data_IF_784727369230
#
_entry.id   IF_784727369230
#
_cell.length_a   1.000
_cell.length_b   1.000
_cell.length_c   1.000
_cell.angle_alpha   90.00
_cell.angle_beta   90.00
_cell.angle_gamma   90.00
#
_symmetry.space_group_name_H-M   'P 1'
#
loop_
_entity.id
_entity.type
_entity.pdbx_description
1 polymer ?
#
# COMPACT_ATOMS: atom_id res chain seq x y z
N UNK A 1 -34.98 54.46 54.38
CA UNK A 1 -36.37 53.84 53.93
C UNK A 1 -36.65 54.33 52.34
N UNK A 2 -36.14 53.48 51.36
CA UNK A 2 -36.56 51.93 51.38
C UNK A 2 -35.12 51.22 49.89
N UNK A 3 -34.61 50.93 50.20
CA UNK A 3 -35.12 48.92 49.83
C UNK A 3 -34.75 48.92 48.14
N UNK A 4 -33.99 48.24 48.15
CA UNK A 4 -33.26 47.39 46.92
C UNK A 4 -34.59 46.87 45.90
N UNK A 5 -34.00 46.59 44.58
CA UNK A 5 -34.64 45.38 43.97
C UNK A 5 -33.42 45.71 42.65
N UNK A 6 -33.03 44.87 41.70
CA UNK A 6 -32.71 43.31 41.94
C UNK A 6 -31.42 43.51 40.57
N UNK A 7 -30.49 42.62 41.06
CA UNK A 7 -29.29 42.37 40.37
C UNK A 7 -29.06 40.77 40.24
N UNK A 8 -29.16 40.48 38.85
CA UNK A 8 -28.90 38.85 38.41
C UNK A 8 -27.80 39.18 37.48
N UNK A 9 -26.97 38.67 38.22
CA UNK A 9 -25.46 38.42 36.89
C UNK A 9 -25.63 37.26 35.61
N UNK A 10 -25.26 37.93 34.92
CA UNK A 10 -24.37 36.77 33.61
C UNK A 10 -23.10 37.40 33.77
N UNK A 11 -22.75 36.16 34.32
CA UNK A 11 -20.80 36.68 34.02
C UNK A 11 -20.62 34.84 33.89
N UNK A 12 -20.23 34.68 32.19
CA UNK A 12 -19.11 33.45 32.56
C UNK A 12 -18.00 33.67 31.26
N UNK A 13 -17.01 34.21 31.58
CA UNK A 13 -16.00 34.38 30.98
C UNK A 13 -15.70 33.96 29.48
N UNK A 14 -15.14 34.65 28.50
CA UNK A 14 -14.63 34.32 27.41
C UNK A 14 -13.50 33.75 27.71
N UNK A 15 -13.38 32.19 26.69
CA UNK A 15 -12.21 31.92 26.71
C UNK A 15 -12.61 30.78 25.11
N UNK A 16 -10.96 31.10 24.61
CA UNK A 16 -10.88 30.40 23.00
C UNK A 16 -11.62 31.18 22.08
N UNK A 17 -10.38 31.47 21.20
CA UNK A 17 -10.63 31.40 19.66
C UNK A 17 -8.88 32.52 19.03
N UNK A 18 -7.98 32.41 19.18
CA UNK A 18 -7.35 33.04 18.69
C UNK A 18 -7.29 31.82 17.22
N UNK A 19 -7.80 32.12 16.22
CA UNK A 19 -7.79 31.55 15.02
C UNK A 19 -6.27 31.88 13.77
N UNK A 20 -5.48 30.82 14.13
CA UNK A 20 -4.32 30.85 13.57
C UNK A 20 -4.52 30.93 12.15
N UNK A 21 -3.83 32.08 11.98
CA UNK A 21 -4.08 32.42 9.93
C UNK A 21 -2.99 31.25 9.72
N UNK A 22 -3.76 30.20 8.82
CA UNK A 22 -3.09 28.88 8.04
C UNK A 22 -2.54 30.19 6.83
N UNK A 23 -1.26 29.95 6.59
CA UNK A 23 -1.03 30.82 5.54
C UNK A 23 -1.29 30.09 4.47
N UNK A 24 -2.46 30.62 2.99
CA UNK A 24 -2.96 29.71 1.91
C UNK A 24 -2.10 29.86 1.04
N UNK A 25 -0.72 29.45 0.87
CA UNK A 25 0.07 29.60 -0.58
C UNK A 25 0.72 28.69 -1.02
N UNK A 26 0.38 27.40 -0.57
CA UNK A 26 0.56 25.75 -0.88
C UNK A 26 -0.35 25.59 -0.96
N UNK A 27 -1.22 25.77 -2.84
CA UNK A 27 -2.21 25.09 -2.67
C UNK A 27 -1.49 23.45 -3.22
N UNK A 28 -2.38 22.54 -2.97
CA UNK A 28 -1.73 21.05 -3.43
C UNK A 28 -1.57 20.72 -4.72
N UNK A 29 -0.71 20.60 -5.10
CA UNK A 29 -0.30 20.33 -6.72
C UNK A 29 -1.13 19.13 -6.58
N UNK A 30 -2.71 19.34 -7.45
CA UNK A 30 -3.63 18.85 -8.07
C UNK A 30 -3.15 17.78 -9.43
N UNK A 31 -1.77 16.81 -8.86
CA UNK A 31 -1.97 15.78 -9.90
C UNK A 31 -2.93 15.34 -10.45
N UNK A 32 -3.72 15.07 -11.45
CA UNK A 32 -4.59 14.26 -11.95
C UNK A 32 -4.44 12.33 -12.08
N UNK A 33 -3.68 12.20 -11.27
CA UNK A 33 -3.37 10.65 -11.03
C UNK A 33 -3.87 9.89 -9.82
N UNK A 34 -4.36 8.80 -10.29
CA UNK A 34 -5.47 7.61 -9.30
C UNK A 34 -4.16 7.03 -8.75
N UNK A 35 -4.60 7.12 -7.22
CA UNK A 35 -3.94 6.40 -6.22
C UNK A 35 -3.71 5.06 -5.71
N UNK A 36 -3.46 4.37 -7.31
CA UNK A 36 -3.34 2.56 -6.76
C UNK A 36 -1.45 2.31 -6.56
N UNK A 37 -1.77 1.54 -5.62
CA UNK A 37 -0.56 0.67 -5.42
C UNK A 37 0.10 0.07 -6.14
N UNK A 38 1.20 -0.31 -5.82
CA UNK A 38 2.22 -1.30 -7.32
C UNK A 38 2.63 -2.40 -6.18
N UNK A 39 2.95 -3.52 -5.92
CA UNK A 39 3.69 -4.69 -5.33
C UNK A 39 4.41 -4.89 -6.56
N UNK A 40 5.89 -5.12 -6.14
CA UNK A 40 6.96 -5.97 -7.16
C UNK A 40 7.98 -6.98 -6.42
N UNK A 41 7.63 -7.99 -6.71
CA UNK A 41 8.36 -9.51 -6.22
C UNK A 41 9.91 -9.86 -6.77
N UNK A 42 10.00 -9.15 -7.85
CA UNK A 42 11.11 -9.00 -8.28
C UNK A 42 12.32 -8.43 -7.92
N UNK A 43 13.36 -9.26 -7.61
CA UNK A 43 14.55 -8.37 -7.12
C UNK A 43 15.71 -7.83 -8.23
N UNK A 44 15.13 -8.66 -9.67
CA UNK A 44 15.97 -8.21 -10.75
C UNK A 44 16.44 -6.80 -10.49
N UNK A 45 15.19 -5.85 -10.48
CA UNK A 45 14.92 -4.24 -10.90
C UNK A 45 16.24 -3.58 -10.44
N UNK A 46 16.87 -4.02 -9.08
CA UNK A 46 18.08 -3.26 -8.20
C UNK A 46 19.37 -4.21 -8.40
N UNK A 47 19.48 -5.36 -8.99
CA UNK A 47 20.74 -6.16 -9.34
C UNK A 47 21.94 -5.45 -9.83
N UNK A 48 23.17 -6.29 -9.85
CA UNK A 48 23.87 -5.76 -10.77
C UNK A 48 23.69 -5.22 -12.20
N UNK A 49 23.27 -6.28 -12.37
CA UNK A 49 22.26 -6.33 -14.00
C UNK A 49 20.82 -5.90 -14.11
N UNK A 50 20.59 -4.77 -13.44
CA UNK A 50 18.90 -4.74 -13.70
C UNK A 50 18.15 -4.59 -14.54
N UNK A 51 17.59 -5.35 -14.11
CA UNK A 51 16.03 -4.99 -15.17
C UNK A 51 15.30 -3.93 -15.36
N UNK A 52 15.42 -2.98 -16.60
CA UNK A 52 14.91 -1.62 -16.97
C UNK A 52 13.78 -1.64 -16.74
N UNK A 53 12.54 -2.17 -17.27
CA UNK A 53 11.18 -2.71 -17.00
C UNK A 53 10.43 -1.71 -16.33
N UNK A 54 11.12 -1.84 -14.86
CA UNK A 54 10.70 -1.19 -13.58
C UNK A 54 10.41 0.23 -13.84
N UNK A 55 11.82 0.92 -14.35
CA UNK A 55 11.93 2.52 -14.39
C UNK A 55 11.01 2.74 -15.51
N UNK A 56 11.28 1.92 -16.99
CA UNK A 56 10.60 2.44 -18.16
C UNK A 56 9.17 2.13 -17.92
N UNK A 57 8.79 1.61 -17.26
CA UNK A 57 7.22 1.00 -16.81
C UNK A 57 6.57 2.77 -16.21
N UNK A 58 7.53 2.97 -14.89
CA UNK A 58 6.82 4.07 -13.97
C UNK A 58 7.49 5.84 -15.00
N UNK A 59 8.38 5.57 -15.97
CA UNK A 59 8.53 6.60 -16.54
C UNK A 59 7.89 7.48 -18.03
N UNK A 60 6.77 5.99 -17.86
CA UNK A 60 5.75 5.78 -19.27
C UNK A 60 4.61 6.99 -19.13
N UNK A 61 3.81 7.94 -19.98
CA UNK A 61 3.06 8.05 -19.85
C UNK A 61 1.23 7.46 -19.04
N UNK A 62 1.17 6.24 -19.34
CA UNK A 62 0.35 5.47 -18.91
C UNK A 62 0.59 5.17 -17.40
N UNK A 63 1.41 4.70 -16.89
CA UNK A 63 1.64 4.64 -15.30
C UNK A 63 1.35 6.14 -14.42
N UNK A 64 1.90 7.21 -15.25
CA UNK A 64 1.73 8.29 -14.14
C UNK A 64 -0.08 8.54 -13.95
N UNK A 65 -0.90 8.01 -14.97
CA UNK A 65 -2.13 8.13 -14.49
C UNK A 65 -3.07 7.17 -13.36
N UNK A 66 -2.41 5.99 -13.65
CA UNK A 66 -2.77 4.85 -12.48
C UNK A 66 -1.86 4.92 -11.34
N UNK A 67 -0.59 4.97 -11.90
CA UNK A 67 0.13 4.40 -10.05
C UNK A 67 0.98 5.36 -9.81
N UNK A 68 -0.08 6.57 -8.79
CA UNK A 68 0.45 7.32 -8.34
C UNK A 68 0.45 6.58 -6.43
N UNK A 69 -0.25 5.46 -6.08
CA UNK A 69 -0.29 4.82 -5.32
C UNK A 69 1.54 4.25 -4.56
N UNK A 70 1.03 4.30 -3.25
CA UNK A 70 2.68 3.45 -2.42
C UNK A 70 3.20 1.93 -3.77
N UNK A 71 4.19 2.53 -3.65
CA UNK A 71 5.15 1.44 -3.79
C UNK A 71 5.86 -0.16 -3.12
N UNK A 72 5.72 -0.89 -3.07
CA UNK A 72 6.41 -2.17 -2.32
C UNK A 72 7.13 -2.98 -3.32
N UNK A 73 8.43 -2.97 -2.87
CA UNK A 73 9.08 -3.51 -3.54
C UNK A 73 10.26 -4.87 -2.54
N UNK A 74 10.05 -5.82 -2.90
CA UNK A 74 10.41 -7.11 -2.29
C UNK A 74 12.02 -6.91 -2.27
N UNK A 75 12.71 -6.74 -0.78
CA UNK A 75 13.99 -6.83 -1.13
C UNK A 75 15.16 -7.61 -0.22
N UNK A 76 13.88 -8.70 1.01
CA UNK A 76 14.63 -9.16 1.71
C UNK A 76 13.42 -10.23 1.94
N UNK A 77 14.15 -11.76 2.54
CA UNK A 77 13.47 -12.99 2.99
C UNK A 77 14.38 -13.66 3.72
N UNK A 78 13.73 -14.65 4.32
CA UNK A 78 14.51 -15.44 4.75
C UNK A 78 16.08 -16.09 4.71
N UNK A 79 15.66 -16.66 3.04
CA UNK A 79 17.18 -17.04 2.85
C UNK A 79 18.36 -15.96 1.90
N UNK A 80 18.29 -14.72 2.46
CA UNK A 80 19.44 -14.02 2.77
C UNK A 80 19.82 -12.97 3.91
N UNK A 81 19.62 -13.93 4.90
CA UNK A 81 20.47 -13.52 6.22
C UNK A 81 20.58 -12.44 6.70
N UNK A 82 19.37 -11.75 6.77
CA UNK A 82 19.63 -10.18 7.48
C UNK A 82 20.97 -9.38 6.43
N UNK A 83 20.74 -9.38 5.30
CA UNK A 83 21.69 -8.41 4.15
C UNK A 83 20.76 -8.15 2.91
N UNK A 84 20.93 -7.01 2.06
CA UNK A 84 20.48 -6.47 1.13
C UNK A 84 20.97 -7.33 -0.32
N UNK A 85 20.81 -7.83 -1.34
CA UNK A 85 21.77 -8.16 -2.55
C UNK A 85 22.65 -7.11 -3.40
N UNK A 86 22.04 -5.83 -2.93
CA UNK A 86 22.59 -4.80 -3.68
C UNK A 86 21.94 -3.86 -2.89
N UNK A 87 22.72 -3.22 -2.13
CA UNK A 87 22.03 -2.06 -1.34
C UNK A 87 22.48 -0.56 -2.18
N UNK A 88 23.45 -0.43 -2.89
CA UNK A 88 23.48 0.82 -3.52
C UNK A 88 22.68 0.64 -4.88
N UNK A 89 22.61 -0.43 -5.63
CA UNK A 89 21.69 -0.69 -6.56
C UNK A 89 20.43 -0.33 -6.32
N UNK A 90 19.62 -1.04 -5.27
CA UNK A 90 18.47 -0.29 -4.47
C UNK A 90 18.22 1.38 -4.23
N UNK A 91 19.70 1.83 -4.09
CA UNK A 91 19.15 2.98 -3.41
C UNK A 91 19.10 4.09 -4.97
N UNK A 92 20.23 3.25 -5.53
CA UNK A 92 19.59 4.38 -7.49
C UNK A 92 18.85 3.85 -8.13
N UNK A 93 17.93 2.63 -7.81
CA UNK A 93 16.88 2.06 -7.51
C UNK A 93 15.68 3.27 -7.90
N UNK A 94 15.39 3.39 -6.49
CA UNK A 94 14.62 4.50 -5.91
C UNK A 94 14.63 6.00 -6.28
N UNK A 95 15.98 6.74 -6.42
CA UNK A 95 16.46 7.70 -6.82
C UNK A 95 15.90 7.95 -8.31
N UNK A 96 16.28 6.85 -9.40
CA UNK A 96 15.80 6.97 -10.93
C UNK A 96 13.78 7.08 -10.51
N UNK A 97 13.75 5.66 -10.33
CA UNK A 97 11.76 6.12 -9.79
C UNK A 97 11.46 7.01 -9.52
N UNK A 98 11.79 8.19 -8.07
CA UNK A 98 11.59 9.30 -8.05
C UNK A 98 11.49 10.79 -9.38
N UNK A 99 12.67 10.00 -10.02
CA UNK A 99 13.31 11.22 -10.97
C UNK A 99 12.08 10.48 -12.50
N UNK A 100 12.15 9.05 -12.60
CA UNK A 100 11.95 9.22 -14.00
C UNK A 100 9.54 9.05 -13.45
N UNK A 101 9.27 8.98 -12.66
CA UNK A 101 7.48 9.10 -12.09
C UNK A 101 7.21 10.79 -12.07
N UNK A 102 8.04 11.37 -10.97
CA UNK A 102 7.94 12.50 -10.29
C UNK A 102 7.12 12.23 -8.83
N UNK A 103 7.21 10.87 -8.37
CA UNK A 103 6.12 10.67 -7.69
C UNK A 103 6.66 10.81 -5.90
N UNK A 104 5.73 11.35 -5.29
CA UNK A 104 6.06 11.53 -3.78
C UNK A 104 5.18 9.85 -3.08
N UNK A 105 5.02 9.43 -3.27
CA UNK A 105 4.31 7.75 -2.50
C UNK A 105 5.53 7.60 -1.93
N UNK A 106 4.73 6.70 -0.20
CA UNK A 106 5.89 6.39 0.38
C UNK A 106 6.63 4.30 -0.94
N UNK A 107 7.99 4.27 -0.55
CA UNK A 107 8.27 3.36 -1.33
C UNK A 107 8.41 2.38 0.26
N UNK A 108 7.99 1.05 0.33
CA UNK A 108 8.16 0.35 1.33
C UNK A 108 9.45 -0.85 0.86
N UNK A 109 10.00 -1.09 1.24
CA UNK A 109 10.97 -2.36 1.15
C UNK A 109 10.43 -3.28 2.35
N UNK A 110 10.11 -4.08 1.38
CA UNK A 110 9.54 -5.51 1.95
C UNK A 110 10.01 -6.75 2.32
N UNK A 111 10.10 -7.54 3.04
CA UNK A 111 10.46 -8.55 4.01
C UNK A 111 9.42 -9.55 3.38
N UNK A 112 9.53 -10.17 2.00
CA UNK A 112 8.66 -11.64 2.03
C UNK A 112 9.36 -12.43 2.55
N UNK A 113 8.04 -13.16 3.68
CA UNK A 113 8.46 -14.62 4.48
C UNK A 113 8.75 -15.61 2.87
N UNK A 114 9.41 -16.81 3.68
CA UNK A 114 9.89 -17.77 3.41
C UNK A 114 11.25 -17.98 2.55
N UNK A 115 11.51 -19.47 2.78
CA UNK A 115 12.81 -19.95 2.90
C UNK A 115 14.26 -19.89 3.89
N UNK A 116 13.16 -20.51 5.10
CA UNK A 116 14.25 -20.25 6.16
C UNK A 116 13.24 -19.61 7.32
N UNK A 117 14.24 -18.89 8.49
CA UNK A 117 13.69 -19.15 9.95
C UNK A 117 13.07 -17.67 9.86
N UNK A 118 12.04 -17.38 9.58
CA UNK A 118 11.44 -16.00 9.32
C UNK A 118 11.28 -15.37 10.77
N UNK A 119 10.74 -15.89 12.08
CA UNK A 119 10.98 -15.40 13.49
C UNK A 119 12.59 -14.50 14.13
N UNK A 120 13.37 -15.63 13.39
CA UNK A 120 14.40 -15.00 13.43
C UNK A 120 15.50 -13.38 12.38
N UNK A 121 14.80 -14.17 10.96
CA UNK A 121 15.25 -13.07 10.32
C UNK A 121 14.37 -11.91 10.07
N UNK A 122 12.77 -12.09 10.39
CA UNK A 122 11.98 -10.57 10.17
C UNK A 122 12.41 -9.52 10.93
N UNK A 123 12.67 -9.76 12.44
CA UNK A 123 13.20 -8.46 13.44
C UNK A 123 14.78 -8.32 12.63
N UNK A 124 15.44 -9.03 12.20
CA UNK A 124 16.82 -8.52 12.27
C UNK A 124 16.85 -7.67 10.79
N UNK A 125 15.87 -7.74 10.07
CA UNK A 125 15.46 -6.98 8.80
C UNK A 125 15.29 -5.47 8.96
N UNK A 126 15.07 -4.99 10.59
CA UNK A 126 15.18 -3.64 11.15
C UNK A 126 16.37 -3.03 11.42
N UNK A 127 17.40 -4.07 11.59
CA UNK A 127 18.20 -3.34 11.31
C UNK A 127 19.16 -3.36 10.07
N UNK A 128 19.09 -4.41 9.10
CA UNK A 128 19.64 -4.33 7.85
C UNK A 128 18.54 -3.05 6.75
N UNK A 129 17.59 -2.31 7.31
CA UNK A 129 16.87 -1.31 7.00
C UNK A 129 17.85 0.34 7.47
N UNK A 130 18.20 0.01 8.55
CA UNK A 130 18.93 0.79 8.98
C UNK A 130 20.09 1.32 8.87
N UNK A 131 20.79 0.03 8.36
CA UNK A 131 22.54 -0.03 7.53
C UNK A 131 22.05 0.90 6.48
N UNK A 132 21.03 0.05 5.73
CA UNK A 132 20.62 0.32 4.17
C UNK A 132 21.19 2.44 4.41
N UNK A 133 20.25 2.59 4.97
CA UNK A 133 19.92 3.93 5.34
C UNK A 133 21.14 4.65 5.48
N UNK A 134 21.17 4.51 6.33
CA UNK A 134 23.30 5.13 6.94
C UNK A 134 24.39 4.75 5.77
N UNK A 135 23.96 3.80 5.30
CA UNK A 135 25.15 4.13 4.39
C UNK A 135 24.66 4.41 2.71
N UNK A 136 23.65 4.10 2.15
CA UNK A 136 23.55 4.67 1.08
C UNK A 136 22.49 5.73 1.03
N UNK A 137 21.75 6.54 1.67
CA UNK A 137 20.49 6.91 2.38
C UNK A 137 20.52 8.36 1.81
N UNK A 138 19.57 8.77 0.68
CA UNK A 138 19.79 10.07 -0.06
C UNK A 138 18.41 11.05 0.48
N UNK A 139 18.14 12.34 1.11
CA UNK A 139 17.34 12.87 0.71
C UNK A 139 16.09 13.23 0.43
N UNK A 140 16.70 12.73 -1.28
CA UNK A 140 15.99 12.39 -2.55
C UNK A 140 15.48 11.03 -2.84
N UNK A 141 15.35 10.36 -2.19
CA UNK A 141 14.34 9.47 -2.14
C UNK A 141 13.31 9.51 -1.00
N UNK A 142 12.99 10.05 -0.75
CA UNK A 142 11.42 10.66 0.32
C UNK A 142 11.26 9.85 1.13
N UNK A 143 10.14 9.64 1.27
CA UNK A 143 9.10 8.94 2.14
C UNK A 143 9.66 7.00 1.97
N UNK A 144 10.16 6.81 3.28
CA UNK A 144 10.32 4.99 2.86
C UNK A 144 9.53 4.45 3.85
N UNK A 145 9.22 2.95 3.97
CA UNK A 145 8.29 2.28 4.52
C UNK A 145 9.23 0.89 4.94
N UNK A 146 8.93 0.46 5.83
CA UNK A 146 9.53 -1.58 6.56
C UNK A 146 7.60 -1.95 5.84
N UNK A 147 8.11 -3.28 5.56
CA UNK A 147 6.71 -4.01 5.15
C UNK A 147 6.97 -5.31 5.20
N UNK A 148 5.97 -6.00 5.91
CA UNK A 148 6.42 -7.29 6.08
C UNK A 148 5.42 -7.97 5.24
N UNK A 149 5.87 -9.26 4.62
CA UNK A 149 4.62 -10.05 4.21
C UNK A 149 5.14 -11.35 4.64
N UNK A 150 4.89 -11.78 5.59
CA UNK A 150 5.38 -12.78 6.18
C UNK A 150 4.53 -13.04 7.88
N UNK A 151 4.29 -14.90 7.95
CA UNK A 151 3.68 -14.85 9.11
C UNK A 151 3.82 -14.98 10.55
N UNK A 152 4.27 -14.27 11.78
CA UNK A 152 5.20 -14.53 12.58
C UNK A 152 3.84 -14.25 13.79
N UNK A 153 4.52 -14.87 15.27
CA UNK A 153 3.73 -14.64 16.84
C UNK A 153 4.01 -13.58 17.47
N UNK A 154 2.95 -12.85 18.24
CA UNK A 154 2.82 -12.00 18.54
C UNK A 154 4.45 -11.38 19.37
N UNK A 155 4.56 -12.38 20.05
CA UNK A 155 6.10 -11.77 20.64
C UNK A 155 7.63 -11.05 19.65
N UNK A 156 7.07 -11.68 18.38
CA UNK A 156 8.25 -11.12 17.38
C UNK A 156 7.59 -9.71 16.55
N UNK A 157 6.70 -10.27 16.67
CA UNK A 157 5.97 -8.96 15.95
C UNK A 157 5.96 -7.46 17.04
N UNK A 158 6.08 -7.64 18.02
CA UNK A 158 6.79 -6.35 18.97
C UNK A 158 7.80 -6.12 19.16
N UNK A 159 8.84 -7.15 19.09
CA UNK A 159 10.34 -7.26 18.88
C UNK A 159 10.25 -6.09 17.66
N UNK A 160 9.65 -6.51 16.49
CA UNK A 160 9.85 -5.83 15.05
C UNK A 160 9.25 -4.29 15.65
N UNK A 161 8.24 -4.03 16.31
CA UNK A 161 7.26 -2.88 16.48
C UNK A 161 8.79 -1.75 17.52
N UNK A 162 9.32 -2.57 18.14
CA UNK A 162 10.06 -1.99 19.43
C UNK A 162 11.01 -1.27 18.15
N UNK A 163 12.31 -2.21 17.52
CA UNK A 163 13.12 -1.91 16.79
C UNK A 163 12.86 -0.80 16.09
N UNK A 164 11.57 -0.44 15.11
CA UNK A 164 11.43 0.29 14.21
C UNK A 164 11.30 1.48 15.23
N UNK A 165 10.68 1.98 15.91
CA UNK A 165 10.58 2.69 16.92
C UNK A 165 11.73 3.81 17.84
N UNK A 166 12.95 2.76 17.71
CA UNK A 166 14.10 2.79 18.36
C UNK A 166 14.86 3.77 17.25
N UNK A 167 14.50 3.09 15.97
CA UNK A 167 15.15 4.30 14.66
C UNK A 167 15.07 5.19 14.35
N UNK A 168 13.42 5.17 13.69
CA UNK A 168 12.68 6.70 13.22
C UNK A 168 13.82 7.72 13.92
N UNK A 169 13.96 7.94 15.06
CA UNK A 169 14.55 9.09 15.32
C UNK A 169 15.76 9.51 15.46
N UNK A 170 16.52 8.21 14.38
CA UNK A 170 18.16 9.07 13.94
C UNK A 170 18.12 9.80 13.22
N UNK A 171 18.65 10.88 13.14
CA UNK A 171 18.27 11.81 12.18
C UNK A 171 18.85 11.68 10.55
N UNK A 172 19.79 11.33 10.26
CA UNK A 172 19.61 10.46 8.88
C UNK A 172 18.12 9.59 8.59
N UNK A 173 17.54 9.09 9.61
CA UNK A 173 16.37 7.93 8.79
C UNK A 173 15.00 8.90 9.14
N UNK A 174 15.20 9.86 10.11
CA UNK A 174 14.18 10.89 10.65
C UNK A 174 13.50 11.67 9.01
N UNK A 175 14.39 11.68 8.79
CA UNK A 175 14.03 12.58 7.31
C UNK A 175 13.06 11.98 5.95
N UNK A 176 13.00 10.47 6.17
CA UNK A 176 12.12 9.38 5.39
C UNK A 176 11.08 9.50 5.71
N UNK A 177 10.52 9.78 6.88
CA UNK A 177 8.99 9.67 7.52
C UNK A 177 8.56 7.84 7.68
N UNK A 178 9.84 6.90 8.22
CA UNK A 178 9.69 5.74 8.12
C UNK A 178 8.20 5.19 8.86
N UNK A 179 7.78 4.66 8.42
CA UNK A 179 6.42 3.81 8.38
C UNK A 179 6.43 2.21 8.36
N UNK A 180 5.81 1.47 9.34
CA UNK A 180 5.78 -0.10 9.20
C UNK A 180 4.58 0.09 8.66
N UNK A 181 4.69 -1.25 7.88
CA UNK A 181 3.56 -1.84 6.98
C UNK A 181 3.92 -3.28 7.38
N UNK A 182 2.25 -4.14 7.88
CA UNK A 182 2.40 -5.35 7.57
C UNK A 182 1.14 -5.89 7.07
N UNK A 183 1.36 -6.75 6.41
CA UNK A 183 0.71 -7.51 5.18
C UNK A 183 -0.24 -8.75 6.20
N UNK A 184 -1.54 -8.46 6.24
CA UNK A 184 -2.18 -9.14 6.47
C UNK A 184 -3.10 -10.45 5.38
N UNK A 185 -3.57 -11.30 5.63
CA UNK A 185 -4.48 -12.13 4.74
C UNK A 185 -5.88 -11.46 5.21
N UNK A 186 -7.29 -11.10 4.55
CA UNK A 186 -8.60 -10.17 4.94
C UNK A 186 -9.10 -11.73 5.57
N UNK A 187 -8.75 -12.84 6.02
CA UNK A 187 -9.34 -13.56 6.47
C UNK A 187 -8.49 -14.28 7.55
N UNK A 188 -7.55 -13.61 8.24
CA UNK A 188 -6.94 -13.89 9.18
C UNK A 188 -7.45 -14.56 10.17
N UNK A 189 -7.45 -15.92 11.04
CA UNK A 189 -8.13 -16.18 11.90
C UNK A 189 -7.99 -15.37 13.00
N UNK A 190 -6.59 -14.92 13.35
CA UNK A 190 -6.18 -14.25 14.85
C UNK A 190 -6.45 -13.11 15.06
N UNK A 191 -7.48 -12.95 15.36
CA UNK A 191 -8.74 -12.22 16.00
C UNK A 191 -7.22 -11.22 16.71
N UNK A 192 -6.85 -11.90 18.01
CA UNK A 192 -5.66 -11.28 18.64
C UNK A 192 -4.81 -10.30 18.21
N UNK A 193 -3.62 -10.95 17.56
CA UNK A 193 -2.95 -10.64 16.70
C UNK A 193 -2.74 -9.44 15.74
N UNK A 194 -3.88 -9.72 14.99
CA UNK A 194 -4.69 -8.76 14.17
C UNK A 194 -5.22 -7.46 15.07
N UNK A 195 -5.79 -7.46 15.95
CA UNK A 195 -5.43 -6.16 17.64
C UNK A 195 -4.76 -5.54 17.69
N UNK A 196 -3.72 -5.99 17.68
CA UNK A 196 -1.85 -6.27 18.16
C UNK A 196 -1.53 -5.01 17.23
N UNK A 197 -1.37 -5.76 15.86
CA UNK A 197 -1.10 -5.06 14.62
C UNK A 197 -2.02 -3.82 14.35
N UNK A 198 -2.87 -3.62 14.28
CA UNK A 198 -3.35 -2.52 13.78
C UNK A 198 -3.38 -1.28 14.98
N UNK A 199 -3.11 -1.97 15.88
CA UNK A 199 -3.16 -0.65 17.38
C UNK A 199 -1.36 -0.28 17.11
N UNK A 200 -0.63 -0.98 16.59
CA UNK A 200 1.30 -0.88 17.01
C UNK A 200 1.56 -0.04 15.82
N UNK A 201 0.84 -0.50 14.49
CA UNK A 201 1.68 -0.23 12.89
C UNK A 201 1.09 0.81 12.22
N UNK A 202 2.04 1.81 11.71
CA UNK A 202 1.52 3.18 10.66
C UNK A 202 0.48 2.43 9.33
N UNK A 203 0.59 1.59 8.99
CA UNK A 203 -0.04 1.14 7.82
C UNK A 203 -0.19 -0.69 8.00
N UNK A 204 -1.63 -1.09 7.39
CA UNK A 204 -1.94 -2.47 7.29
C UNK A 204 -2.36 -2.82 5.80
N UNK A 205 -1.49 -3.50 5.19
CA UNK A 205 -1.98 -3.86 3.88
C UNK A 205 -2.98 -5.08 4.00
N UNK A 206 -3.60 -5.53 3.38
CA UNK A 206 -4.68 -6.28 3.35
C UNK A 206 -4.95 -7.28 2.04
N UNK A 207 -4.28 -8.04 1.88
CA UNK A 207 -4.42 -9.34 1.04
C UNK A 207 -5.57 -9.35 0.51
N UNK A 208 -5.96 -9.06 -0.53
CA UNK A 208 -7.75 -9.77 -1.21
C UNK A 208 -7.34 -10.36 -2.44
N UNK A 209 -8.37 -11.47 -2.99
CA UNK A 209 -8.27 -12.32 -3.95
C UNK A 209 -9.56 -12.10 -5.25
N UNK A 210 -9.48 -10.74 -5.80
CA UNK A 210 -10.87 -10.89 -6.72
C UNK A 210 -10.67 -9.88 -7.29
N UNK A 211 -10.81 -9.70 -8.74
CA UNK A 211 -11.64 -8.69 -10.02
C UNK A 211 -12.32 -8.32 -9.99
N UNK A 212 -14.13 -8.66 -9.29
CA UNK A 212 -15.18 -7.84 -9.53
C UNK A 212 -15.64 -7.44 -8.07
N UNK A 213 -16.44 -6.38 -8.77
CA UNK A 213 -17.06 -5.59 -7.75
C UNK A 213 -17.42 -6.34 -6.52
N UNK A 214 -18.37 -7.21 -6.66
CA UNK A 214 -19.04 -8.37 -5.80
C UNK A 214 -17.87 -9.21 -4.46
N UNK A 215 -16.96 -9.91 -5.11
CA UNK A 215 -16.14 -10.49 -4.83
C UNK A 215 -14.85 -9.72 -3.82
N UNK A 216 -14.92 -8.26 -4.34
CA UNK A 216 -13.56 -6.98 -3.45
C UNK A 216 -14.88 -6.94 -2.86
N UNK A 217 -15.95 -6.38 -2.94
CA UNK A 217 -16.89 -5.98 -1.88
C UNK A 217 -17.05 -6.68 -0.67
N UNK A 218 -16.78 -8.38 -0.95
CA UNK A 218 -17.26 -9.33 0.29
C UNK A 218 -16.22 -9.32 1.03
N UNK A 219 -14.97 -9.56 0.32
CA UNK A 219 -13.74 -9.31 0.91
C UNK A 219 -13.51 -8.33 2.00
N UNK A 220 -13.81 -7.44 1.41
CA UNK A 220 -13.03 -5.81 2.25
C UNK A 220 -14.52 -5.73 3.58
N UNK A 221 -15.15 -6.34 3.54
CA UNK A 221 -16.66 -6.75 4.64
C UNK A 221 -16.07 -7.57 5.35
N UNK A 222 -15.53 -8.47 4.74
CA UNK A 222 -15.44 -9.61 5.53
C UNK A 222 -13.91 -9.60 6.33
N UNK A 223 -12.90 -8.51 5.72
CA UNK A 223 -12.04 -8.06 6.75
C UNK A 223 -12.61 -6.76 8.03
N UNK A 224 -13.49 -6.00 7.60
CA UNK A 224 -13.63 -5.02 8.71
C UNK A 224 -14.79 -5.32 9.59
N UNK A 225 -15.21 -6.75 9.34
CA UNK A 225 -16.32 -6.93 10.14
C UNK A 225 -16.01 -8.21 10.59
N UNK A 226 -15.30 -9.25 10.20
CA UNK A 226 -14.70 -10.25 10.93
C UNK A 226 -12.92 -10.87 11.52
N UNK A 227 -12.27 -9.77 10.62
CA UNK A 227 -10.73 -10.08 10.95
C UNK A 227 -10.64 -9.00 11.91
N UNK A 228 -10.98 -7.86 11.59
CA UNK A 228 -10.26 -6.81 12.33
C UNK A 228 -12.32 -6.14 12.98
N UNK A 229 -12.59 -7.30 14.04
CA UNK A 229 -14.09 -6.87 14.96
C UNK A 229 -14.04 -5.58 15.18
N UNK A 230 -13.10 -4.85 15.92
CA UNK A 230 -12.98 -3.35 16.69
C UNK A 230 -12.64 -2.51 15.55
N UNK A 231 -12.66 -3.08 14.38
CA UNK A 231 -12.61 -1.85 13.69
C UNK A 231 -14.27 -1.49 13.27
N UNK A 232 -14.86 -2.09 13.50
CA UNK A 232 -16.57 -1.68 13.92
C UNK A 232 -16.98 -1.26 15.07
N UNK A 233 -16.14 -1.01 16.15
CA UNK A 233 -16.55 -0.97 17.55
C UNK A 233 -16.24 0.57 17.74
N UNK A 234 -16.55 1.03 19.15
CA UNK A 234 -15.65 2.33 19.34
C UNK A 234 -14.12 2.62 19.44
N UNK A 235 -13.83 0.99 19.78
CA UNK A 235 -12.30 1.06 19.93
C UNK A 235 -11.18 1.59 19.03
N UNK A 236 -11.56 1.35 17.59
CA UNK A 236 -11.40 2.00 16.88
C UNK A 236 -10.41 3.17 16.71
N UNK A 237 -10.91 4.17 17.45
CA UNK A 237 -9.99 5.60 17.25
C UNK A 237 -8.71 5.02 18.31
N UNK A 238 -8.41 3.65 19.03
CA UNK A 238 -7.04 3.24 19.29
C UNK A 238 -6.03 2.81 17.77
N UNK A 239 -6.33 2.50 17.22
CA UNK A 239 -5.96 1.87 16.46
C UNK A 239 -5.02 3.50 15.28
N UNK A 240 -3.70 3.12 14.92
CA UNK A 240 -2.64 3.66 14.48
C UNK A 240 -3.14 3.51 13.06
N UNK A 241 -3.24 2.58 12.64
CA UNK A 241 -3.02 1.59 11.16
C UNK A 241 -4.08 2.11 10.34
N UNK A 242 -3.11 2.93 9.55
CA UNK A 242 -4.37 2.83 7.84
C UNK A 242 -4.44 1.74 7.44
N UNK A 243 -4.98 1.47 6.27
CA UNK A 243 -5.66 0.57 5.45
C UNK A 243 -5.36 1.03 4.12
N UNK A 244 -4.58 -0.68 3.16
CA UNK A 244 -4.75 -0.32 2.28
C UNK A 244 -4.88 -1.82 1.35
N UNK A 245 -6.03 -1.97 0.84
CA UNK A 245 -6.75 -3.39 0.01
C UNK A 245 -5.64 -3.40 -0.86
N UNK A 246 -4.80 -4.78 -0.78
CA UNK A 246 -3.63 -5.18 -1.88
C UNK A 246 -4.77 -6.45 -2.96
N UNK A 247 -5.14 -6.01 -3.78
CA UNK A 247 -5.52 -7.02 -4.23
C UNK A 247 -4.77 -8.14 -5.31
N UNK A 248 -4.94 -9.31 -5.67
CA UNK A 248 -4.77 -10.22 -6.30
C UNK A 248 -6.33 -10.44 -7.10
N UNK A 249 -5.57 -10.89 -8.52
CA UNK A 249 -6.96 -11.34 -9.38
C UNK A 249 -6.51 -12.72 -9.37
N UNK A 250 -8.35 -12.94 -8.58
CA UNK A 250 -8.69 -14.67 -8.50
C UNK A 250 -9.84 -14.54 -9.76
N UNK A 251 -9.40 -15.81 -10.46
CA UNK A 251 -10.62 -16.46 -11.76
C UNK A 251 -11.70 -17.12 -11.02
N UNK A 252 -12.87 -17.47 -10.74
CA UNK A 252 -13.60 -18.34 -10.06
C UNK A 252 -14.45 -19.59 -10.71
N UNK A 253 -13.83 -20.02 -11.50
CA UNK A 253 -13.94 -21.23 -12.66
C UNK A 253 -12.80 -22.28 -11.93
N UNK A 254 -13.32 -22.81 -11.80
CA UNK A 254 -12.54 -24.63 -11.18
C UNK A 254 -11.99 -25.73 -12.06
N UNK A 255 -11.61 -25.30 -13.48
CA UNK A 255 -11.33 -25.98 -14.35
C UNK A 255 -10.25 -25.26 -15.30
N UNK A 256 -9.82 -24.36 -14.68
CA UNK A 256 -8.54 -23.89 -15.81
C UNK A 256 -7.17 -22.80 -14.56
N UNK A 257 -5.99 -23.13 -14.80
CA UNK A 257 -5.38 -22.58 -13.89
C UNK A 257 -4.92 -21.06 -14.63
N UNK A 258 -5.89 -20.60 -14.87
CA UNK A 258 -5.64 -18.51 -14.64
C UNK A 258 -5.28 -18.61 -13.20
N UNK A 259 -3.66 -18.45 -13.76
CA UNK A 259 -2.35 -18.08 -12.22
C UNK A 259 -2.62 -17.16 -11.56
N UNK A 260 -1.93 -16.78 -10.31
CA UNK A 260 -2.30 -15.39 -9.59
C UNK A 260 -2.36 -14.51 -10.75
N UNK A 261 -2.89 -13.85 -11.40
CA UNK A 261 -3.05 -12.74 -12.27
C UNK A 261 -4.55 -12.47 -13.01
N UNK A 262 -5.71 -12.76 -12.09
CA UNK A 262 -7.20 -13.10 -12.79
C UNK A 262 -7.35 -11.98 -13.43
N UNK A 263 -7.13 -10.72 -13.04
CA UNK A 263 -7.68 -10.01 -14.58
C UNK A 263 -6.90 -10.10 -15.69
N UNK A 264 -5.97 -11.32 -16.04
CA UNK A 264 -5.92 -11.90 -17.04
C UNK A 264 -7.58 -11.78 -17.94
N UNK A 265 -8.50 -12.68 -17.31
CA UNK A 265 -9.79 -12.62 -18.27
C UNK A 265 -10.06 -11.57 -18.75
N UNK A 266 -9.67 -10.03 -18.45
CA UNK A 266 -9.99 -8.46 -18.32
C UNK A 266 -8.85 -8.51 -19.33
N UNK A 267 -8.08 -8.92 -20.25
CA UNK A 267 -6.98 -8.17 -21.08
C UNK A 267 -7.64 -7.42 -21.89
N UNK A 268 -7.45 -5.79 -21.75
CA UNK A 268 -7.85 -5.20 -23.49
C UNK A 268 -6.42 -4.63 -24.25
N UNK A 269 -6.39 -4.52 -25.41
CA UNK A 269 -5.33 -3.81 -26.21
C UNK A 269 -5.75 -2.33 -25.81
N UNK A 270 -6.48 -1.32 -25.24
CA UNK A 270 -6.59 -0.21 -24.61
C UNK A 270 -6.08 -0.03 -22.94
N UNK A 271 -5.94 0.96 -22.40
CA UNK A 271 -5.88 0.73 -21.02
C UNK A 271 -6.76 1.35 -20.51
N UNK A 272 -7.84 1.75 -21.74
CA UNK A 272 -9.24 3.24 -21.22
C UNK A 272 -10.23 2.34 -21.57
N UNK A 273 -10.00 0.85 -21.98
CA UNK A 273 -11.45 0.18 -22.13
C UNK A 273 -12.08 -0.10 -20.85
N UNK A 274 -13.51 0.18 -20.43
CA UNK A 274 -14.29 -0.08 -19.00
C UNK A 274 -14.32 -1.51 -18.97
N UNK A 275 -14.34 -2.40 -19.69
CA UNK A 275 -14.68 -3.69 -20.07
C UNK A 275 -13.08 -4.78 -19.58
N UNK A 276 -12.49 -3.64 -19.67
CA UNK A 276 -10.71 -4.31 -19.22
C UNK A 276 -9.40 -3.77 -18.64
N UNK A 277 -8.41 -4.23 -18.99
CA UNK A 277 -6.94 -3.47 -18.71
C UNK A 277 -7.28 -2.89 -17.64
N UNK A 278 -6.37 -2.08 -17.06
CA UNK A 278 -6.02 -0.97 -15.81
C UNK A 278 -7.38 -0.42 -15.53
N UNK A 279 -8.27 -0.03 -16.35
CA UNK A 279 -9.17 0.86 -16.12
C UNK A 279 -10.41 0.19 -15.24
N UNK A 280 -10.54 -0.85 -15.79
CA UNK A 280 -11.37 -1.90 -15.56
C UNK A 280 -11.06 -2.57 -13.88
N UNK A 281 -10.34 -2.64 -13.88
CA UNK A 281 -9.73 -2.79 -12.48
C UNK A 281 -9.52 -1.55 -11.51
N UNK A 282 -9.38 -0.62 -11.69
CA UNK A 282 -9.51 1.06 -10.76
C UNK A 282 -10.68 1.17 -10.63
N UNK A 283 -11.99 0.46 -11.63
CA UNK A 283 -13.26 1.12 -11.41
C UNK A 283 -13.82 -0.16 -10.56
N UNK A 284 -13.37 -1.12 -10.34
CA UNK A 284 -13.87 -2.48 -9.75
C UNK A 284 -13.54 -2.22 -8.07
N UNK A 285 -11.86 -1.74 -7.84
CA UNK A 285 -11.71 -1.30 -6.68
C UNK A 285 -12.33 -0.04 -6.22
N UNK A 286 -12.36 0.35 -6.99
CA UNK A 286 -12.91 2.12 -6.61
C UNK A 286 -14.46 1.64 -6.24
N UNK A 287 -15.74 1.32 -6.79
CA UNK A 287 -16.48 0.89 -6.64
C UNK A 287 -17.05 -0.23 -5.53
N UNK A 288 -15.93 -1.09 -5.21
CA UNK A 288 -15.77 -1.62 -4.23
C UNK A 288 -15.82 -0.75 -2.60
N UNK A 289 -14.38 0.00 -2.68
CA UNK A 289 -13.97 1.25 -1.99
C UNK A 289 -14.93 1.70 -1.39
N UNK A 290 -15.77 2.14 -2.55
CA UNK A 290 -16.56 3.28 -2.51
C UNK A 290 -18.25 3.20 -1.69
N UNK A 291 -18.10 1.57 -1.66
CA UNK A 291 -19.66 0.90 -0.89
C UNK A 291 -18.76 0.77 0.63
N UNK A 292 -17.88 0.83 0.92
CA UNK A 292 -17.08 1.10 2.24
C UNK A 292 -18.18 1.91 3.40
N UNK A 293 -18.14 3.35 3.21
CA UNK A 293 -18.91 4.40 3.78
C UNK A 293 -20.05 4.51 3.26
N UNK A 294 -21.03 4.03 4.18
CA UNK A 294 -22.51 3.92 4.37
C UNK A 294 -23.15 2.45 4.33
N UNK A 295 -21.97 1.23 4.00
CA UNK A 295 -22.66 0.29 4.23
C UNK A 295 -21.82 -0.80 5.31
N UNK A 296 -20.32 -0.62 5.42
CA UNK A 296 -19.66 -1.21 5.55
C UNK A 296 -19.20 -0.84 7.43
N UNK A 297 -18.52 0.56 7.17
CA UNK A 297 -18.37 1.32 7.93
C UNK A 297 -19.25 3.16 8.30
N UNK A 298 -19.26 3.53 9.17
CA UNK A 298 -19.72 5.38 9.33
C UNK A 298 -18.84 5.69 8.83
N UNK A 299 -19.00 7.11 8.26
CA UNK A 299 -17.82 7.86 7.33
C UNK A 299 -16.64 8.46 7.97
N UNK A 300 -17.36 8.39 9.69
CA UNK A 300 -16.39 9.10 10.93
C UNK A 300 -15.30 7.72 11.11
N UNK A 301 -15.78 6.46 11.02
CA UNK A 301 -14.29 5.50 11.15
C UNK A 301 -13.64 5.03 9.86
N UNK A 302 -14.69 4.89 8.73
CA UNK A 302 -13.85 5.51 7.62
C UNK A 302 -12.84 6.22 7.13
N UNK A 303 -12.72 7.77 7.49
CA UNK A 303 -12.07 8.56 7.60
C UNK A 303 -10.95 8.28 8.57
N UNK A 304 -10.77 7.61 9.58
CA UNK A 304 -10.09 7.03 10.58
C UNK A 304 -9.19 6.40 9.98
N UNK A 305 -9.32 5.16 9.01
CA UNK A 305 -8.25 4.47 8.19
C UNK A 305 -7.65 4.69 7.12
N UNK A 306 -8.91 5.57 6.27
CA UNK A 306 -8.87 5.69 4.69
C UNK A 306 -8.51 7.52 4.89
N UNK A 307 -7.42 7.91 4.80
CA UNK A 307 -6.96 9.66 4.52
C UNK A 307 -7.13 9.47 3.44
N UNK A 308 -8.12 11.04 3.33
CA UNK A 308 -8.30 11.75 1.57
C UNK A 308 -6.63 12.17 1.28
N UNK A 309 -6.25 11.22 0.01
CA UNK A 309 -4.88 11.40 -1.04
C UNK A 309 -4.04 10.33 -0.09
N UNK A 310 -4.26 9.55 0.62
CA UNK A 310 -3.10 8.33 0.58
C UNK A 310 -3.84 7.35 0.11
N UNK A 311 -3.08 5.98 -0.44
CA UNK A 311 -3.11 4.95 -0.96
C UNK A 311 -4.32 3.59 -0.07
N UNK A 312 -5.53 3.77 -1.10
CA UNK A 312 -6.12 2.80 -0.52
C UNK A 312 -6.42 1.69 -0.81
N UNK A 313 -5.88 1.76 -2.04
CA UNK A 313 -6.06 0.14 -2.84
C UNK A 313 -4.82 -0.15 -3.46
N UNK A 314 -4.42 -1.25 -3.90
CA UNK A 314 -3.85 -1.73 -4.67
C UNK A 314 -3.64 -3.17 -5.36
N UNK A 315 -2.64 -2.77 -6.57
CA UNK A 315 -2.35 -4.38 -7.66
C UNK A 315 -1.26 -5.36 -7.09
N UNK A 316 -1.23 -6.63 -7.01
CA UNK A 316 0.11 -7.41 -6.45
C UNK A 316 0.56 -7.88 -8.07
N UNK A 317 1.84 -8.82 -7.59
CA UNK A 317 2.46 -8.93 -9.00
C UNK A 317 2.32 -7.93 -10.32
N UNK A 318 3.36 -6.97 -9.82
CA UNK A 318 3.95 -5.82 -10.77
C UNK A 318 4.31 -6.56 -12.19
N UNK A 319 4.75 -7.68 -12.32
CA UNK A 319 5.30 -8.24 -13.91
C UNK A 319 3.76 -8.75 -14.61
N UNK A 320 2.92 -8.77 -14.02
CA UNK A 320 1.39 -8.95 -14.75
C UNK A 320 0.49 -8.07 -14.75
N UNK A 321 0.44 -7.03 -13.98
CA UNK A 321 0.11 -5.95 -13.59
C UNK A 321 0.17 -4.93 -14.68
N UNK A 322 1.56 -4.66 -15.13
CA UNK A 322 1.66 -3.86 -15.98
C UNK A 322 1.40 -4.54 -17.65
N UNK A 323 0.87 -5.17 -17.73
CA UNK A 323 0.33 -5.94 -18.90
C UNK A 323 -0.96 -5.38 -18.88
N UNK A 324 -1.81 -5.17 -17.85
CA UNK A 324 -3.24 -4.32 -17.82
C UNK A 324 -3.10 -3.23 -18.21
N UNK A 325 -2.14 -2.97 -18.76
CA UNK A 325 -2.23 -1.17 -19.73
C UNK A 325 -1.98 -1.27 -20.84
N UNK A 326 -2.37 -2.74 -21.89
CA UNK A 326 -2.60 -2.60 -22.39
C UNK A 326 -1.50 -2.72 -23.95
N UNK A 327 -2.00 -3.54 -25.21
CA UNK A 327 -0.60 -3.69 -25.89
C UNK A 327 -0.03 -2.36 -26.05
N UNK A 328 -0.60 -1.42 -26.94
CA UNK A 328 -0.04 -0.23 -26.88
C UNK A 328 0.75 0.16 -26.08
N UNK A 329 0.48 0.37 -25.12
CA UNK A 329 1.27 0.72 -23.50
C UNK A 329 2.56 -0.09 -23.94
N UNK A 330 2.67 -1.58 -24.05
CA UNK A 330 3.85 -2.32 -23.42
C UNK A 330 4.28 -2.73 -24.40
N UNK A 331 3.99 -2.45 -25.54
CA UNK A 331 4.74 -2.34 -26.74
C UNK A 331 5.55 -1.17 -27.10
N UNK A 332 5.10 -0.09 -26.14
CA UNK A 332 6.32 1.10 -26.19
C UNK A 332 7.68 0.97 -25.76
N UNK A 333 7.47 0.41 -24.30
CA UNK A 333 7.90 0.27 -23.09
C UNK A 333 8.75 -1.46 -23.11
N UNK A 334 8.75 -1.94 -24.71
CA UNK A 334 9.28 -3.17 -25.02
C UNK A 334 9.48 -4.25 -23.55
N UNK A 335 7.89 -4.40 -23.16
CA UNK A 335 7.46 -5.55 -22.32
C UNK A 335 7.35 -6.66 -23.03
N UNK A 336 8.13 -7.71 -23.58
CA UNK A 336 7.97 -9.40 -24.36
C UNK A 336 6.97 -10.18 -23.44
N UNK A 337 7.39 -9.93 -22.10
CA UNK A 337 6.47 -10.73 -20.94
C UNK A 337 4.79 -10.63 -21.59
N UNK A 338 4.53 -9.35 -21.56
CA UNK A 338 2.99 -9.46 -22.01
C UNK A 338 2.66 -9.70 -23.27
N UNK A 339 2.95 -9.76 -24.38
CA UNK A 339 3.04 -10.48 -25.44
C UNK A 339 2.98 -11.82 -25.40
N UNK A 340 3.87 -12.47 -25.26
CA UNK A 340 4.55 -14.09 -25.57
C UNK A 340 4.00 -14.75 -23.93
N UNK A 341 3.59 -13.74 -22.68
CA UNK A 341 2.98 -14.88 -21.89
C UNK A 341 1.48 -14.55 -21.13
N UNK A 342 1.20 -13.11 -21.05
CA UNK A 342 0.07 -12.27 -20.58
C UNK A 342 -1.12 -12.93 -21.12
N UNK A 343 -0.77 -12.00 -22.65
CA UNK A 343 -2.20 -12.03 -23.72
C UNK A 343 -2.68 -13.69 -24.07
N UNK A 344 -1.75 -14.65 -24.19
CA UNK A 344 -2.26 -16.18 -24.42
C UNK A 344 -2.80 -16.60 -22.90
N UNK A 345 -2.43 -16.28 -21.52
CA UNK A 345 -3.19 -16.23 -20.59
C UNK A 345 -4.23 -15.67 -20.56
N UNK A 346 -4.32 -14.48 -20.84
CA UNK A 346 -5.57 -14.02 -20.83
C UNK A 346 -6.50 -14.60 -21.75
N UNK A 347 -6.74 -15.05 -22.90
CA UNK A 347 -7.10 -15.20 -23.61
C UNK A 347 -7.77 -16.66 -23.35
N UNK A 348 -7.43 -17.65 -22.61
CA UNK A 348 -7.67 -19.13 -22.39
C UNK A 348 -8.76 -18.98 -21.08
N UNK A 349 -8.40 -17.41 -20.32
CA UNK A 349 -9.70 -16.90 -18.97
C UNK A 349 -10.71 -16.71 -19.98
N UNK A 350 -10.51 -16.07 -20.99
CA UNK A 350 -11.93 -15.84 -21.80
C UNK A 350 -12.90 -16.84 -22.26
N UNK A 351 -12.25 -18.24 -22.97
CA UNK A 351 -12.84 -18.70 -23.75
C UNK A 351 -12.98 -19.86 -22.93
N UNK A 352 -13.06 -20.10 -21.17
CA UNK A 352 -13.14 -21.07 -20.45
C UNK A 352 -14.50 -20.56 -19.53
#
# INVERSE_FOLDING_TARGET
MRYTSALIAATFSAFFSEAVRYDSTNSPVTWDGEYLATYAWNQSYYAASPDPTFIDFFGSPQAAKYNRGDVYLNVADASNAGQLANPEGLAKLILDFREASGSDARFYLVYAGGGGDDKKWAPDFVRVFKEFILQCGHSEMGRLGLSFNVELGLDTWFEIFHKVDNIRNISRIKVHDIKVDVTLDYRNPDKTLVDKIMYKSDHVTVTTFSNTYEGLRDMFKTFLHHTCPQCNTDYYCNYKAQITFMAEGNCETKTLPCSESSMCAYYSSCPEDPNGGIRYAYDQLTKAFNYIPGNILPQYKFDHFFKPGDTHFGLNFFEWTVCYYGYESWYEIDLPKCGCGYFPASQKCRNS
#
